data_IF_928727823160
#
_entry.id   IF_928727823160
#
_cell.length_a   1.000
_cell.length_b   1.000
_cell.length_c   1.000
_cell.angle_alpha   90.00
_cell.angle_beta   90.00
_cell.angle_gamma   90.00
#
_symmetry.space_group_name_H-M   'P 1'
#
loop_
_entity.id
_entity.type
_entity.pdbx_description
1 polymer ?
#
# COMPACT_ATOMS: atom_id res chain seq x y z
N UNK A 1 -2.69 -19.35 34.25
CA UNK A 1 -2.08 -18.70 33.22
C UNK A 1 -3.43 -18.85 31.89
N UNK A 2 -3.78 -18.11 31.19
CA UNK A 2 -4.32 -18.05 29.71
C UNK A 2 -3.54 -17.54 29.52
N UNK A 3 -3.50 -18.64 28.63
CA UNK A 3 -1.94 -18.89 26.88
C UNK A 3 -2.46 -17.31 26.53
N UNK A 4 -1.22 -17.08 25.87
CA UNK A 4 -1.17 -15.69 25.77
C UNK A 4 -2.14 -16.24 23.84
N UNK A 5 -3.33 -15.94 23.68
CA UNK A 5 -3.38 -15.76 22.04
C UNK A 5 -3.11 -14.60 20.94
N UNK A 6 -2.52 -15.51 20.52
CA UNK A 6 -1.92 -14.32 19.00
C UNK A 6 -3.20 -14.09 18.42
N UNK A 7 -3.46 -13.01 17.60
CA UNK A 7 -4.11 -12.61 16.76
C UNK A 7 -3.82 -12.60 15.64
N UNK A 8 -4.19 -13.41 14.32
CA UNK A 8 -3.51 -13.99 13.42
C UNK A 8 -4.29 -13.12 12.62
N UNK A 9 -3.76 -12.90 10.84
CA UNK A 9 -4.64 -12.52 9.82
C UNK A 9 -3.74 -13.34 9.24
N UNK A 10 -5.20 -14.09 8.33
CA UNK A 10 -4.84 -15.22 7.32
C UNK A 10 -5.82 -14.33 6.02
N UNK A 11 -4.47 -14.41 4.93
CA UNK A 11 -5.42 -13.98 3.63
C UNK A 11 -5.07 -15.39 2.65
N UNK A 12 -6.08 -15.38 1.41
CA UNK A 12 -5.93 -16.37 1.10
C UNK A 12 -6.69 -15.84 -0.58
N UNK A 13 -5.95 -16.54 -2.10
CA UNK A 13 -6.58 -16.43 -3.16
C UNK A 13 -6.35 -17.52 -4.17
N UNK A 14 -7.58 -17.99 -4.63
CA UNK A 14 -7.73 -18.92 -5.33
C UNK A 14 -8.61 -19.39 -6.12
N UNK A 15 -8.98 -20.46 -7.24
CA UNK A 15 -9.73 -20.68 -8.33
C UNK A 15 -11.34 -20.71 -7.37
N UNK A 16 -11.99 -20.22 -7.54
CA UNK A 16 -13.45 -20.18 -6.96
C UNK A 16 -14.18 -21.91 -7.21
N UNK A 17 -14.27 -22.46 -6.36
CA UNK A 17 -14.86 -23.64 -5.77
C UNK A 17 -15.50 -24.45 -5.03
N UNK A 18 -16.63 -24.83 -4.91
CA UNK A 18 -17.26 -25.59 -3.32
C UNK A 18 -16.36 -25.99 -2.62
N UNK A 19 -16.76 -25.74 -1.11
CA UNK A 19 -15.91 -26.17 -0.22
C UNK A 19 -14.92 -25.14 0.61
N UNK A 20 -14.19 -24.27 -0.16
CA UNK A 20 -13.45 -23.73 0.53
C UNK A 20 -13.50 -23.10 1.73
N UNK A 21 -14.47 -21.89 1.89
CA UNK A 21 -14.76 -21.83 3.43
C UNK A 21 -14.76 -22.73 4.54
N UNK A 22 -15.28 -24.09 4.17
CA UNK A 22 -15.54 -24.96 5.24
C UNK A 22 -14.74 -25.83 5.54
N UNK A 23 -13.43 -25.66 4.14
CA UNK A 23 -12.11 -26.86 4.55
C UNK A 23 -11.14 -25.52 5.69
N UNK A 24 -11.12 -24.24 5.03
CA UNK A 24 -10.64 -23.11 6.34
C UNK A 24 -10.72 -22.99 7.66
N UNK A 25 -12.88 -22.99 7.36
CA UNK A 25 -13.29 -22.76 8.73
C UNK A 25 -12.88 -23.60 9.58
N UNK A 26 -12.81 -25.11 9.10
CA UNK A 26 -12.83 -26.77 9.64
C UNK A 26 -11.65 -27.03 9.72
N UNK A 27 -10.58 -26.04 9.11
CA UNK A 27 -8.90 -26.25 9.83
C UNK A 27 -8.69 -24.86 11.22
N UNK A 28 -8.78 -24.00 11.08
CA UNK A 28 -9.14 -23.00 12.24
C UNK A 28 -9.81 -23.56 13.42
N UNK A 29 -11.03 -24.26 13.24
CA UNK A 29 -11.42 -24.73 14.27
C UNK A 29 -10.45 -26.29 14.80
N UNK A 30 -10.40 -27.24 14.00
CA UNK A 30 -9.07 -28.27 14.63
C UNK A 30 -7.71 -27.73 14.90
N UNK A 31 -7.27 -26.29 14.61
CA UNK A 31 -6.36 -25.76 15.33
C UNK A 31 -7.12 -25.05 16.68
N UNK A 32 -8.01 -24.75 17.26
CA UNK A 32 -9.01 -24.47 18.23
C UNK A 32 -8.55 -22.73 18.05
N UNK A 33 -8.63 -22.19 17.10
CA UNK A 33 -8.56 -20.61 16.59
C UNK A 33 -10.25 -20.49 16.32
N UNK A 34 -10.74 -18.84 16.96
CA UNK A 34 -11.77 -18.53 17.06
C UNK A 34 -11.76 -17.43 16.10
N UNK A 35 -12.31 -17.59 14.72
CA UNK A 35 -12.72 -16.48 13.90
C UNK A 35 -12.95 -15.42 14.86
N UNK A 36 -12.82 -13.73 14.11
CA UNK A 36 -12.94 -12.95 14.68
C UNK A 36 -13.12 -11.74 14.31
N UNK A 37 -12.59 -11.97 12.89
CA UNK A 37 -13.23 -11.08 11.71
C UNK A 37 -13.06 -12.34 10.39
N UNK A 38 -14.40 -12.08 9.38
CA UNK A 38 -14.73 -12.90 8.16
C UNK A 38 -15.21 -12.04 6.94
N UNK A 39 -14.07 -12.13 5.99
CA UNK A 39 -14.61 -11.41 4.89
C UNK A 39 -14.14 -12.38 3.67
N UNK A 40 -15.00 -12.49 2.57
CA UNK A 40 -14.78 -13.17 1.30
C UNK A 40 -15.69 -12.64 0.19
N UNK A 41 -14.81 -12.65 -0.98
CA UNK A 41 -15.58 -12.75 -2.17
C UNK A 41 -15.18 -13.65 -3.75
N UNK A 42 -16.20 -13.76 -4.43
CA UNK A 42 -15.76 -14.45 -5.12
C UNK A 42 -15.96 -13.45 -6.90
N UNK A 43 -15.00 -13.50 -6.91
CA UNK A 43 -14.58 -12.72 -8.79
C UNK A 43 -15.28 -13.43 -9.45
N UNK A 44 -16.57 -13.27 -10.20
CA UNK A 44 -16.90 -13.91 -11.52
C UNK A 44 -16.98 -13.51 -12.81
N UNK A 45 -15.65 -12.46 -12.90
CA UNK A 45 -14.87 -12.28 -14.18
C UNK A 45 -13.69 -13.00 -14.49
N UNK A 46 -13.37 -13.00 -13.05
CA UNK A 46 -11.95 -13.80 -12.80
C UNK A 46 -11.95 -15.37 -12.50
N UNK A 47 -12.84 -16.01 -12.39
CA UNK A 47 -13.59 -17.38 -11.19
C UNK A 47 -12.47 -17.53 -10.06
N UNK A 48 -12.19 -16.01 -9.53
CA UNK A 48 -11.21 -15.83 -8.57
C UNK A 48 -11.85 -15.93 -7.07
N UNK A 49 -11.25 -16.82 -6.00
CA UNK A 49 -11.83 -16.52 -4.87
C UNK A 49 -10.98 -16.07 -3.99
N UNK A 50 -11.36 -15.00 -3.39
CA UNK A 50 -10.53 -13.89 -2.03
C UNK A 50 -11.51 -14.66 -0.74
N UNK A 51 -10.25 -14.53 0.45
CA UNK A 51 -10.68 -14.48 1.88
C UNK A 51 -9.69 -13.46 2.61
N UNK A 52 -10.10 -13.06 2.97
CA UNK A 52 -9.11 -12.41 4.63
C UNK A 52 -10.06 -12.91 6.11
N UNK A 53 -9.12 -13.66 7.35
CA UNK A 53 -9.81 -13.54 8.24
C UNK A 53 -9.05 -12.88 9.24
N UNK A 54 -9.43 -12.56 10.59
CA UNK A 54 -8.98 -12.53 11.73
C UNK A 54 -9.23 -13.90 12.40
N UNK A 55 -8.44 -14.16 13.22
CA UNK A 55 -8.11 -15.64 13.88
C UNK A 55 -7.40 -15.55 15.23
N UNK A 56 -8.14 -15.66 16.46
CA UNK A 56 -7.21 -16.07 17.73
C UNK A 56 -7.13 -17.29 17.86
N UNK A 57 -5.22 -17.62 17.87
CA UNK A 57 -5.25 -18.96 18.55
C UNK A 57 -4.11 -19.12 19.24
N UNK A 58 -4.31 -19.78 20.39
CA UNK A 58 -2.99 -20.17 21.08
C UNK A 58 -1.73 -21.07 20.65
N UNK A 59 -1.67 -20.84 19.16
CA UNK A 59 -0.49 -21.76 18.61
C UNK A 59 0.70 -20.65 17.83
N UNK A 60 1.71 -21.85 17.67
CA UNK A 60 3.08 -21.09 16.65
C UNK A 60 2.44 -20.58 15.41
N UNK A 61 2.95 -20.01 14.42
CA UNK A 61 2.46 -19.76 13.11
C UNK A 61 3.22 -20.88 12.13
N UNK A 62 3.94 -21.83 12.71
CA UNK A 62 4.54 -22.91 12.07
C UNK A 62 3.32 -23.82 12.54
N UNK A 63 2.54 -24.04 13.48
CA UNK A 63 1.97 -24.97 13.92
C UNK A 63 0.66 -24.41 13.09
N UNK A 64 0.29 -23.11 12.74
CA UNK A 64 -0.94 -23.01 12.05
C UNK A 64 -0.88 -23.03 10.74
N UNK A 65 0.37 -22.66 10.34
CA UNK A 65 0.82 -23.25 8.99
C UNK A 65 0.70 -24.44 8.41
N UNK A 66 0.96 -25.42 9.50
CA UNK A 66 1.05 -26.70 8.99
C UNK A 66 -0.34 -27.22 9.20
N UNK A 67 -1.41 -26.80 9.96
CA UNK A 67 -2.74 -27.35 9.66
C UNK A 67 -3.59 -26.34 8.36
N UNK A 68 -3.15 -25.22 7.68
CA UNK A 68 -3.80 -24.89 6.71
C UNK A 68 -3.02 -25.91 5.76
N UNK A 69 -1.73 -26.36 5.22
CA UNK A 69 -1.22 -26.61 4.54
C UNK A 69 -1.73 -28.16 3.49
N UNK A 70 -2.47 -28.38 4.34
CA UNK A 70 -3.30 -29.65 3.29
C UNK A 70 -4.52 -29.25 2.47
N UNK A 71 -4.73 -27.96 2.93
CA UNK A 71 -6.20 -26.72 2.58
C UNK A 71 -5.79 -26.19 1.17
N UNK A 72 -4.71 -25.56 1.58
CA UNK A 72 -3.68 -24.22 0.44
C UNK A 72 -3.12 -25.21 -0.63
N UNK A 73 -2.45 -26.41 -0.62
CA UNK A 73 -2.25 -27.03 -1.54
C UNK A 73 -3.24 -28.16 -2.48
N UNK A 74 -4.70 -28.33 -2.03
CA UNK A 74 -5.72 -28.94 -2.13
C UNK A 74 -6.14 -28.04 -3.44
N UNK A 75 -6.49 -26.88 -3.20
CA UNK A 75 -7.14 -25.17 -3.40
C UNK A 75 -6.04 -24.88 -4.31
N UNK A 76 -4.81 -24.93 -4.25
CA UNK A 76 -3.87 -24.44 -4.93
C UNK A 76 -3.80 -22.93 -4.62
N UNK A 77 -4.06 -22.32 -3.35
CA UNK A 77 -4.31 -21.17 -2.43
C UNK A 77 -2.70 -20.61 -2.83
N UNK A 78 -2.56 -19.66 -3.77
CA UNK A 78 -1.72 -18.27 -2.69
C UNK A 78 -2.39 -17.77 -1.22
N UNK A 79 -1.55 -17.74 -0.67
CA UNK A 79 -1.93 -17.18 0.75
C UNK A 79 -0.96 -16.71 1.77
N UNK A 80 -0.91 -15.60 2.64
CA UNK A 80 -0.10 -15.09 3.94
C UNK A 80 -0.78 -15.35 5.03
N UNK A 81 0.03 -15.64 6.22
CA UNK A 81 -0.43 -15.47 7.70
C UNK A 81 0.62 -14.54 8.68
N UNK A 82 -0.03 -13.67 8.94
CA UNK A 82 0.36 -12.58 9.61
C UNK A 82 -0.54 -12.41 11.08
N UNK A 83 0.53 -11.09 11.74
CA UNK A 83 -0.49 -11.10 13.13
C UNK A 83 -0.95 -9.21 13.04
N UNK A 84 -2.08 -9.69 13.67
CA UNK A 84 -3.33 -8.22 13.66
C UNK A 84 -2.02 -7.00 14.20
N UNK A 85 -2.04 -6.32 13.63
CA UNK A 85 -1.26 -4.66 14.10
C UNK A 85 0.22 -4.88 14.17
N UNK A 86 0.75 -5.60 13.68
CA UNK A 86 2.25 -5.75 13.27
C UNK A 86 2.79 -4.77 12.42
N UNK A 87 3.98 -3.81 12.70
CA UNK A 87 3.97 -3.07 11.63
C UNK A 87 4.63 -3.23 10.59
N UNK A 88 4.41 -3.00 9.71
CA UNK A 88 4.95 -3.00 7.78
C UNK A 88 5.70 -2.75 7.88
N UNK A 89 6.91 -3.28 7.77
CA UNK A 89 8.31 -2.32 7.21
C UNK A 89 8.36 -1.77 5.85
N UNK A 90 8.34 -0.40 5.89
CA UNK A 90 7.91 0.71 4.71
C UNK A 90 8.83 1.55 4.33
N UNK A 91 9.37 1.19 3.37
CA UNK A 91 10.59 2.64 2.92
C UNK A 91 9.49 3.54 1.85
N UNK A 92 9.86 4.84 2.15
CA UNK A 92 9.23 6.02 1.70
C UNK A 92 10.35 6.83 0.62
N UNK A 93 9.99 6.58 -0.38
CA UNK A 93 10.76 8.05 -1.61
C UNK A 93 9.66 8.88 -1.57
N UNK A 94 10.73 10.47 -1.89
CA UNK A 94 10.12 11.43 -1.63
C UNK A 94 11.05 12.45 -2.91
N UNK A 95 10.15 13.20 -3.48
CA UNK A 95 11.22 14.76 -3.94
C UNK A 95 10.92 15.46 -2.97
N UNK A 96 10.42 17.00 -3.79
CA UNK A 96 10.23 17.98 -2.37
C UNK A 96 9.16 18.53 -2.34
N UNK A 97 7.99 17.49 -2.12
CA UNK A 97 6.50 17.75 -1.67
C UNK A 97 6.53 17.00 -0.55
N UNK A 98 6.61 18.02 0.65
CA UNK A 98 6.42 16.75 1.84
C UNK A 98 5.41 16.82 2.43
N UNK A 99 3.75 17.11 2.00
CA UNK A 99 2.79 16.87 2.61
C UNK A 99 2.30 15.07 2.86
N UNK A 100 2.72 14.21 1.97
CA UNK A 100 2.32 13.00 2.46
C UNK A 100 3.45 12.17 3.10
N UNK A 101 4.70 12.81 3.23
CA UNK A 101 5.57 11.92 4.22
C UNK A 101 4.97 12.66 5.24
N UNK A 102 5.01 13.81 5.58
CA UNK A 102 4.78 14.44 7.14
C UNK A 102 2.91 14.24 7.50
N UNK A 103 2.02 13.45 6.67
CA UNK A 103 1.06 12.72 7.08
C UNK A 103 1.63 11.30 7.49
N UNK A 104 1.85 10.61 6.76
CA UNK A 104 2.82 9.48 6.85
C UNK A 104 3.38 9.40 8.42
N UNK A 105 4.51 10.10 8.57
CA UNK A 105 5.02 10.31 9.70
C UNK A 105 4.29 10.95 10.72
N UNK A 106 3.25 11.76 11.00
CA UNK A 106 2.32 11.91 11.84
C UNK A 106 1.74 10.48 11.88
N UNK A 107 0.83 10.17 11.32
CA UNK A 107 0.02 9.06 11.70
C UNK A 107 1.03 7.72 12.53
N UNK A 108 1.97 7.29 11.73
CA UNK A 108 2.89 6.28 12.17
C UNK A 108 3.72 6.52 13.48
N UNK A 109 3.78 7.81 14.39
CA UNK A 109 3.75 8.66 15.39
C UNK A 109 3.08 8.42 16.44
N UNK A 110 1.68 8.63 16.21
CA UNK A 110 0.35 8.77 16.68
C UNK A 110 -0.58 7.49 16.71
N UNK A 111 0.13 6.05 16.33
CA UNK A 111 -0.31 5.14 16.03
C UNK A 111 -1.67 4.91 15.43
N UNK A 112 -1.64 5.96 14.61
CA UNK A 112 -2.95 5.46 13.56
C UNK A 112 -2.69 4.69 12.30
N UNK A 113 -1.02 4.84 11.73
CA UNK A 113 -0.70 3.86 10.80
C UNK A 113 0.49 2.92 11.12
N UNK A 114 -0.02 1.76 11.21
CA UNK A 114 0.67 0.29 11.70
C UNK A 114 2.01 0.10 10.57
N UNK A 115 2.97 1.38 10.40
CA UNK A 115 4.13 0.66 9.32
C UNK A 115 5.46 1.15 10.94
N UNK A 116 6.59 0.65 10.05
CA UNK A 116 7.54 1.30 10.49
C UNK A 116 7.84 1.77 9.52
N UNK A 117 8.74 3.03 9.57
CA UNK A 117 9.96 3.72 8.26
C UNK A 117 11.35 3.69 8.49
N UNK A 118 12.34 2.40 8.82
CA UNK A 118 13.20 2.87 8.58
C UNK A 118 14.19 3.69 8.31
N UNK A 119 13.79 4.31 7.00
CA UNK A 119 14.30 5.15 6.27
C UNK A 119 13.56 6.04 5.30
N UNK A 120 13.52 7.19 4.83
CA UNK A 120 13.26 7.89 3.77
C UNK A 120 14.41 8.28 2.97
N UNK A 121 14.37 7.68 1.69
CA UNK A 121 15.19 8.07 0.66
C UNK A 121 14.31 9.41 -0.41
N UNK A 122 15.64 10.42 -0.94
CA UNK A 122 15.25 11.19 -1.60
C UNK A 122 15.98 11.46 -3.00
N UNK A 123 14.92 12.18 -3.89
CA UNK A 123 16.23 12.67 -5.16
C UNK A 123 16.51 14.66 -4.74
N UNK A 124 16.36 14.57 -3.69
CA UNK A 124 16.62 15.78 -3.31
C UNK A 124 16.74 16.25 -1.64
N UNK A 125 17.69 17.44 -0.90
CA UNK A 125 17.72 17.36 0.50
C UNK A 125 16.43 17.89 1.21
N UNK A 126 15.28 18.90 0.10
CA UNK A 126 14.68 19.67 1.09
C UNK A 126 13.76 19.04 2.29
N UNK A 127 13.18 17.69 2.66
CA UNK A 127 12.51 16.81 3.65
C UNK A 127 13.47 16.39 4.34
N UNK A 128 14.77 16.09 5.00
CA UNK A 128 15.72 15.94 5.53
C UNK A 128 15.35 16.43 7.13
N UNK A 129 15.09 17.89 7.38
CA UNK A 129 14.88 18.43 8.55
C UNK A 129 13.43 18.10 8.95
N UNK A 130 12.84 17.65 7.93
CA UNK A 130 11.47 16.92 8.36
C UNK A 130 11.36 15.36 9.14
N UNK A 131 11.90 14.71 8.37
CA UNK A 131 12.09 13.53 8.25
C UNK A 131 12.71 13.36 10.05
N UNK A 132 14.16 14.44 9.96
CA UNK A 132 14.89 14.67 11.58
C UNK A 132 13.73 14.60 12.10
N UNK A 133 13.32 15.93 12.16
CA UNK A 133 11.82 16.34 13.16
C UNK A 133 11.08 15.22 13.90
N UNK A 134 10.69 13.94 12.69
CA UNK A 134 10.18 12.85 13.68
C UNK A 134 11.31 11.46 14.26
N UNK A 135 12.36 11.90 14.01
CA UNK A 135 13.68 10.91 14.41
C UNK A 135 13.57 9.79 13.11
N UNK A 136 13.49 10.00 12.55
CA UNK A 136 13.59 9.37 10.78
C UNK A 136 15.26 9.07 9.84
N UNK A 137 15.77 8.44 9.88
CA UNK A 137 17.18 8.28 9.04
C UNK A 137 16.81 8.90 7.89
N UNK A 138 17.37 10.10 7.27
CA UNK A 138 17.16 10.18 5.45
C UNK A 138 18.54 9.89 4.64
N UNK A 139 17.96 9.68 3.52
CA UNK A 139 19.33 9.63 2.59
C UNK A 139 18.61 10.27 0.89
N UNK A 140 19.76 11.47 0.93
CA UNK A 140 19.37 12.05 -0.46
C UNK A 140 20.57 12.16 -1.69
N UNK A 141 19.73 11.32 -2.28
CA UNK A 141 20.77 10.99 -3.86
C UNK A 141 20.33 11.85 -4.62
N UNK A 142 20.57 12.95 -5.52
CA UNK A 142 20.42 13.09 -6.85
C UNK A 142 20.18 12.35 -7.92
N UNK A 143 19.04 12.74 -8.97
CA UNK A 143 19.17 11.77 -9.78
C UNK A 143 18.61 12.88 -11.31
N UNK A 144 19.67 12.77 -11.72
CA UNK A 144 20.07 14.13 -12.76
C UNK A 144 20.41 12.98 -14.08
N UNK A 145 20.73 12.13 -14.10
CA UNK A 145 20.94 11.46 -15.57
C UNK A 145 20.46 10.26 -14.96
N UNK A 146 20.42 9.41 -16.51
CA UNK A 146 20.29 7.81 -16.73
C UNK A 146 21.44 7.22 -15.07
N UNK A 147 22.68 7.25 -15.44
CA UNK A 147 23.44 6.28 -14.74
C UNK A 147 23.39 6.36 -13.10
N UNK A 148 23.01 7.91 -12.64
CA UNK A 148 22.23 8.37 -11.53
C UNK A 148 20.55 7.83 -11.02
N UNK A 149 20.30 7.61 -12.00
CA UNK A 149 18.71 7.10 -11.40
C UNK A 149 19.06 5.18 -11.90
N UNK A 150 19.24 5.09 -12.44
CA UNK A 150 20.08 3.27 -12.38
C UNK A 150 20.71 3.24 -10.83
N UNK A 151 21.59 4.12 -10.45
CA UNK A 151 22.22 3.93 -9.28
C UNK A 151 21.25 4.20 -7.99
N UNK A 152 20.12 4.92 -8.08
CA UNK A 152 19.52 5.25 -7.62
C UNK A 152 18.16 3.94 -7.02
N UNK A 153 18.13 3.99 -7.80
CA UNK A 153 16.97 2.51 -8.36
C UNK A 153 17.98 1.20 -7.24
N UNK A 154 18.84 0.88 -7.65
CA UNK A 154 19.73 -0.26 -7.24
C UNK A 154 19.86 0.24 -5.95
N UNK A 155 20.18 1.15 -5.13
CA UNK A 155 20.42 1.70 -4.49
C UNK A 155 19.09 1.26 -3.27
N UNK A 156 18.14 1.77 -3.42
CA UNK A 156 16.44 1.05 -3.07
C UNK A 156 16.50 -0.08 -3.16
N UNK A 157 16.95 -1.08 -4.11
CA UNK A 157 17.12 -2.48 -3.81
C UNK A 157 17.35 -3.11 -2.92
N UNK A 158 18.72 -2.52 -2.73
CA UNK A 158 19.67 -2.21 -1.78
C UNK A 158 19.38 -2.06 0.02
N UNK A 159 18.56 -1.31 0.14
CA UNK A 159 17.59 -1.10 1.45
C UNK A 159 16.82 -1.48 1.45
N UNK A 160 15.92 -2.03 0.81
CA UNK A 160 15.17 -3.14 0.75
C UNK A 160 15.49 -4.69 1.18
N UNK A 161 16.81 -4.88 1.27
CA UNK A 161 17.14 -6.37 1.34
C UNK A 161 17.76 -6.20 2.86
N UNK A 162 18.33 -4.73 2.80
CA UNK A 162 19.15 -4.31 4.39
C UNK A 162 18.34 -4.60 5.53
N UNK A 163 16.97 -3.68 5.02
CA UNK A 163 15.88 -3.85 6.09
C UNK A 163 14.28 -4.07 5.53
N UNK A 164 14.56 -5.65 5.52
CA UNK A 164 13.41 -6.49 5.13
C UNK A 164 12.32 -5.42 4.39
N UNK A 165 12.31 -5.00 4.24
CA UNK A 165 11.30 -4.17 3.17
C UNK A 165 10.08 -4.87 2.44
N UNK A 166 9.08 -4.56 3.25
CA UNK A 166 7.02 -5.03 2.43
C UNK A 166 7.16 -3.98 1.82
N UNK A 167 7.29 -2.68 1.51
CA UNK A 167 6.33 -1.98 1.03
C UNK A 167 7.36 -0.65 0.42
N UNK A 168 7.24 -0.34 -0.39
CA UNK A 168 7.98 0.94 -1.00
C UNK A 168 6.92 1.85 -1.04
N UNK A 169 6.55 3.04 -0.58
CA UNK A 169 6.19 4.53 -0.69
C UNK A 169 6.01 5.20 -1.55
N UNK A 170 6.02 5.81 -3.05
CA UNK A 170 6.32 6.61 -3.58
C UNK A 170 5.07 8.07 -3.02
N UNK A 171 5.61 8.61 -1.77
CA UNK A 171 5.18 9.78 -1.07
C UNK A 171 5.39 11.28 -2.04
N UNK A 172 4.64 11.27 -3.36
CA UNK A 172 5.22 12.06 -4.24
C UNK A 172 6.54 12.70 -4.69
N UNK A 173 7.56 11.28 -5.07
CA UNK A 173 8.07 11.05 -5.82
C UNK A 173 8.25 11.11 -7.09
N UNK A 174 8.65 11.96 -7.99
CA UNK A 174 8.68 12.71 -9.09
C UNK A 174 9.50 11.92 -10.52
N UNK A 175 10.42 11.31 -9.95
CA UNK A 175 11.12 10.29 -10.95
C UNK A 175 10.48 9.19 -11.70
N UNK A 176 10.33 9.09 -12.68
CA UNK A 176 9.73 8.10 -13.31
C UNK A 176 10.69 6.85 -13.20
N UNK A 177 9.81 5.58 -12.76
CA UNK A 177 10.65 4.34 -12.37
C UNK A 177 10.80 3.42 -13.46
N UNK A 178 12.10 2.80 -13.96
CA UNK A 178 12.29 2.08 -14.65
C UNK A 178 11.59 0.99 -14.73
N UNK A 179 10.74 -0.04 -15.73
CA UNK A 179 10.56 -1.09 -16.05
C UNK A 179 10.95 -2.16 -14.91
N UNK A 180 12.02 -2.25 -15.27
CA UNK A 180 13.05 -3.59 -14.65
C UNK A 180 13.13 -3.20 -12.51
N UNK A 181 12.58 -2.08 -12.54
CA UNK A 181 12.52 -1.96 -11.23
C UNK A 181 11.35 -2.01 -10.35
N UNK A 182 10.46 -1.56 -11.60
CA UNK A 182 9.32 -2.16 -11.33
C UNK A 182 8.75 -3.48 -11.10
N UNK A 183 9.46 -4.20 -12.15
CA UNK A 183 9.49 -5.91 -11.86
C UNK A 183 9.73 -6.64 -10.46
N UNK A 184 10.59 -5.60 -10.28
CA UNK A 184 11.64 -6.58 -8.94
C UNK A 184 10.89 -6.27 -7.81
N UNK A 185 9.96 -5.31 -7.90
CA UNK A 185 8.91 -4.82 -6.82
C UNK A 185 7.43 -5.07 -7.16
N UNK A 186 7.38 -5.59 -7.67
CA UNK A 186 5.54 -5.73 -8.38
C UNK A 186 5.28 -6.09 -7.25
N UNK A 187 3.53 -5.39 -6.89
CA UNK A 187 2.51 -5.73 -6.20
C UNK A 187 3.14 -4.99 -4.62
N UNK A 188 4.76 -3.93 -4.37
CA UNK A 188 5.37 -4.17 -3.11
C UNK A 188 5.78 -2.49 -3.56
N UNK A 189 5.03 -1.47 -4.25
CA UNK A 189 4.94 -0.52 -4.65
C UNK A 189 3.59 0.62 -4.70
N UNK A 190 3.31 1.36 -3.71
CA UNK A 190 2.23 1.97 -3.72
C UNK A 190 2.48 3.57 -3.81
N UNK A 191 1.95 4.14 -5.29
CA UNK A 191 2.00 5.37 -5.69
C UNK A 191 0.51 6.74 -5.31
N UNK A 192 0.75 7.62 -5.25
CA UNK A 192 0.20 8.55 -4.89
C UNK A 192 0.18 9.66 -6.57
N UNK A 193 -1.28 9.44 -6.88
CA UNK A 193 -1.47 10.34 -8.38
C UNK A 193 -2.46 11.34 -8.00
N UNK A 194 -2.19 12.69 -8.17
CA UNK A 194 -2.57 13.93 -7.60
C UNK A 194 -3.88 14.29 -8.79
N UNK A 195 -4.61 13.10 -9.34
CA UNK A 195 -5.87 13.27 -10.10
C UNK A 195 -6.37 12.03 -9.92
N UNK A 196 -8.30 12.21 -9.82
CA UNK A 196 -8.50 11.06 -10.16
C UNK A 196 -8.51 10.41 -11.74
N UNK A 197 -8.13 9.30 -11.46
CA UNK A 197 -7.91 9.25 -12.70
C UNK A 197 -9.08 8.33 -13.38
N UNK A 198 -9.16 8.52 -14.86
CA UNK A 198 -8.02 8.72 -15.88
C UNK A 198 -7.90 10.24 -16.15
N UNK A 199 -8.82 11.15 -15.31
CA UNK A 199 -8.49 12.47 -15.61
C UNK A 199 -6.73 13.49 -15.67
N UNK A 200 -7.26 14.40 -16.14
CA UNK A 200 -5.92 15.05 -16.19
C UNK A 200 -4.24 14.35 -16.12
N UNK A 201 -4.04 13.95 -17.05
CA UNK A 201 -2.35 13.38 -17.51
C UNK A 201 -1.67 14.64 -17.56
N UNK A 202 -0.43 14.79 -17.00
CA UNK A 202 0.42 15.84 -17.80
C UNK A 202 1.09 16.53 -16.56
N UNK A 203 1.74 17.55 -16.92
CA UNK A 203 2.47 18.87 -15.60
C UNK A 203 1.38 20.01 -15.19
N UNK A 204 1.40 20.11 -14.52
CA UNK A 204 0.35 21.60 -13.48
C UNK A 204 -0.83 20.98 -14.03
N UNK A 205 -1.18 19.97 -13.33
CA UNK A 205 -2.56 19.26 -13.10
C UNK A 205 -4.02 20.63 -12.66
N UNK A 206 -3.47 21.10 -11.20
CA UNK A 206 -4.33 21.79 -10.64
C UNK A 206 -4.57 23.29 -11.70
N UNK A 207 -3.55 23.60 -12.87
CA UNK A 207 -4.16 24.89 -13.64
C UNK A 207 -4.66 24.50 -14.46
N UNK A 208 -4.54 23.09 -14.83
CA UNK A 208 -5.54 22.77 -16.02
C UNK A 208 -7.11 22.31 -15.48
N UNK A 209 -6.80 21.56 -14.28
CA UNK A 209 -8.85 22.08 -13.95
C UNK A 209 -9.03 23.15 -13.54
N UNK A 210 -8.40 24.22 -12.96
CA UNK A 210 -8.85 25.38 -12.74
C UNK A 210 -9.43 26.01 -14.01
N UNK A 211 -8.53 25.90 -14.95
CA UNK A 211 -9.01 26.57 -16.26
C UNK A 211 -9.91 26.13 -16.85
N UNK A 212 -9.99 24.55 -16.67
CA UNK A 212 -11.71 23.87 -17.02
C UNK A 212 -12.66 24.15 -15.83
N UNK A 213 -12.82 24.82 -15.17
CA UNK A 213 -13.64 25.00 -13.98
C UNK A 213 -14.14 24.00 -13.49
N UNK A 214 -13.65 23.05 -12.97
CA UNK A 214 -13.74 21.93 -12.42
C UNK A 214 -14.59 21.90 -11.16
N UNK A 215 -15.66 21.09 -10.89
CA UNK A 215 -15.96 21.05 -9.68
C UNK A 215 -15.25 20.20 -8.45
N UNK A 216 -14.83 19.33 -8.91
CA UNK A 216 -14.24 18.14 -8.28
C UNK A 216 -12.92 18.08 -8.88
N UNK A 217 -11.99 17.90 -7.54
CA UNK A 217 -10.40 17.44 -7.82
C UNK A 217 -10.78 16.25 -6.46
N UNK A 218 -9.16 15.21 -7.09
CA UNK A 218 -9.23 14.08 -6.53
C UNK A 218 -7.73 13.49 -6.11
N UNK A 219 -7.56 12.69 -5.81
CA UNK A 219 -6.19 11.63 -6.01
C UNK A 219 -6.57 10.22 -6.00
N UNK A 220 -5.79 9.59 -5.95
CA UNK A 220 -5.75 8.12 -6.86
C UNK A 220 -4.73 7.37 -6.05
N UNK A 221 -4.44 6.62 -5.31
CA UNK A 221 -3.26 5.67 -4.74
C UNK A 221 -3.55 4.26 -5.52
N UNK A 222 -2.50 4.03 -6.30
CA UNK A 222 -2.36 2.75 -6.76
C UNK A 222 -0.65 1.92 -6.98
N UNK A 223 -1.04 0.62 -7.15
CA UNK A 223 0.04 -0.17 -6.86
C UNK A 223 0.59 0.04 -8.46
N UNK A 224 2.42 0.43 -8.00
CA UNK A 224 2.89 0.78 -9.81
C UNK A 224 3.45 -0.44 -10.60
N UNK A 225 2.75 -0.33 -11.25
CA UNK A 225 3.32 -1.22 -12.98
C UNK A 225 4.39 -0.57 -13.78
N UNK A 226 4.44 -1.07 -14.97
CA UNK A 226 5.54 -0.77 -16.03
C UNK A 226 4.61 0.45 -16.79
N UNK A 227 3.34 0.47 -17.00
CA UNK A 227 3.13 1.51 -17.34
C UNK A 227 2.35 2.71 -16.76
N UNK A 228 2.50 3.71 -16.78
CA UNK A 228 2.95 5.35 -16.32
C UNK A 228 1.46 5.76 -15.83
N UNK A 229 1.50 5.57 -14.32
CA UNK A 229 0.41 6.19 -13.29
C UNK A 229 -1.45 5.05 -14.07
N UNK A 230 -1.08 3.66 -14.31
CA UNK A 230 -2.19 2.82 -14.88
C UNK A 230 -2.07 1.67 -14.17
N UNK A 231 -1.54 0.98 -12.96
CA UNK A 231 -1.27 0.14 -12.47
C UNK A 231 -2.92 -0.09 -11.36
N UNK A 232 -2.97 -1.26 -10.75
CA UNK A 232 -4.23 -1.69 -9.83
C UNK A 232 -4.66 -0.38 -8.49
N UNK A 233 -5.40 0.39 -8.93
CA UNK A 233 -6.08 1.48 -8.06
C UNK A 233 -6.75 0.44 -6.53
N UNK A 234 -6.09 1.23 -5.50
CA UNK A 234 -6.03 0.90 -4.26
C UNK A 234 -7.04 1.55 -3.71
N UNK A 235 -7.13 3.12 -3.94
CA UNK A 235 -8.04 3.82 -3.21
C UNK A 235 -8.22 5.54 -4.11
N UNK A 236 -9.38 6.02 -4.30
CA UNK A 236 -9.46 6.99 -4.66
C UNK A 236 -10.23 7.91 -3.94
N UNK A 237 -10.05 9.51 -3.67
CA UNK A 237 -11.10 10.39 -2.48
C UNK A 237 -11.05 11.42 -3.65
N UNK A 238 -12.09 12.49 -3.34
CA UNK A 238 -12.50 13.38 -4.40
C UNK A 238 -13.54 14.55 -3.42
N UNK A 239 -12.82 15.87 -3.64
CA UNK A 239 -13.37 16.98 -2.95
C UNK A 239 -14.21 17.95 -3.73
N UNK A 240 -15.25 18.51 -3.07
CA UNK A 240 -15.54 19.22 -3.70
C UNK A 240 -14.73 20.97 -4.03
N UNK A 241 -14.33 21.59 -5.32
CA UNK A 241 -13.93 22.87 -5.64
C UNK A 241 -15.40 23.28 -6.03
N UNK A 242 -15.05 25.05 -6.50
CA UNK A 242 -15.50 25.81 -6.88
C UNK A 242 -15.03 27.34 -7.45
N UNK A 243 -15.45 28.11 -7.94
CA UNK A 243 -14.96 29.49 -8.76
C UNK A 243 -14.37 29.88 -7.97
N UNK A 244 -14.74 30.17 -6.78
CA UNK A 244 -13.46 30.96 -5.61
C UNK A 244 -12.42 30.43 -5.41
N UNK A 245 -11.72 29.97 -5.80
CA UNK A 245 -10.74 28.74 -5.61
C UNK A 245 -9.80 29.56 -6.59
N UNK A 246 -8.26 30.43 -6.16
CA UNK A 246 -7.29 30.17 -6.66
C UNK A 246 -6.69 28.99 -7.04
N UNK A 247 -5.92 28.77 -8.74
CA UNK A 247 -4.84 27.72 -8.81
C UNK A 247 -4.15 27.28 -7.70
N UNK A 248 -3.90 28.21 -6.83
CA UNK A 248 -2.39 27.73 -5.14
C UNK A 248 -3.56 27.33 -4.36
N UNK A 249 -4.79 27.83 -4.24
CA UNK A 249 -5.50 27.04 -3.05
C UNK A 249 -5.94 25.55 -3.68
N UNK A 250 -6.31 25.29 -4.58
CA UNK A 250 -6.27 23.95 -5.34
C UNK A 250 -5.20 23.09 -5.33
N UNK A 251 -4.20 23.81 -5.47
CA UNK A 251 -2.73 22.76 -5.01
C UNK A 251 -2.98 22.92 -3.56
N UNK A 252 -3.01 23.18 -2.74
CA UNK A 252 -2.90 23.38 -1.15
C UNK A 252 -4.45 21.80 -0.84
N UNK A 253 -5.34 21.94 -1.48
CA UNK A 253 -6.74 21.11 -1.45
C UNK A 253 -6.32 19.74 -1.66
N UNK A 254 -5.70 19.91 -2.81
CA UNK A 254 -5.30 18.69 -3.84
C UNK A 254 -4.44 18.30 -2.75
N UNK A 255 -3.06 18.43 -2.14
CA UNK A 255 -2.06 18.09 -1.45
C UNK A 255 -2.97 17.18 -0.16
N UNK A 256 -3.83 17.63 0.36
CA UNK A 256 -4.41 17.03 1.84
C UNK A 256 -5.57 15.89 1.10
N UNK A 257 -6.10 15.68 -0.15
CA UNK A 257 -6.39 14.90 -0.91
C UNK A 257 -5.37 13.90 -0.99
N UNK A 258 -4.43 14.25 -1.71
CA UNK A 258 -3.14 13.01 -1.47
C UNK A 258 -2.76 12.46 -0.46
N UNK A 259 -2.93 12.89 0.32
CA UNK A 259 -2.23 12.48 1.83
C UNK A 259 -3.04 11.47 2.02
N UNK A 260 -4.39 12.11 2.73
CA UNK A 260 -5.53 11.26 2.78
C UNK A 260 -5.45 9.94 1.88
N UNK A 261 -5.40 10.16 0.89
CA UNK A 261 -5.55 8.92 0.38
C UNK A 261 -4.51 8.36 -0.05
N UNK A 262 -3.31 8.74 -0.11
CA UNK A 262 -1.91 8.03 0.33
C UNK A 262 -2.15 6.97 1.37
N UNK A 263 -2.43 7.20 2.24
CA UNK A 263 -2.10 7.41 4.14
C UNK A 263 -3.42 6.02 3.67
N UNK A 264 -4.63 6.41 3.10
CA UNK A 264 -5.83 5.16 3.47
C UNK A 264 -5.10 3.99 3.04
N UNK A 265 -4.60 4.38 1.89
CA UNK A 265 -4.14 2.96 0.87
C UNK A 265 -2.97 2.23 1.60
N UNK A 266 -2.18 2.82 2.49
CA UNK A 266 -0.56 2.18 2.59
C UNK A 266 -1.54 1.32 4.22
N UNK A 267 -2.42 2.07 4.70
CA UNK A 267 -3.22 1.34 5.79
C UNK A 267 -4.01 0.06 5.60
N UNK A 268 -4.61 0.13 4.47
CA UNK A 268 -4.96 -1.34 4.25
C UNK A 268 -3.98 -2.26 3.71
N UNK A 269 -3.31 -1.64 2.84
CA UNK A 269 -1.98 -2.63 2.38
C UNK A 269 -1.39 -3.00 3.89
N UNK A 270 -1.08 -2.18 4.90
CA UNK A 270 -0.29 -3.22 6.11
C UNK A 270 -1.60 -3.56 7.13
N UNK A 271 -2.93 -3.71 6.83
CA UNK A 271 -3.52 -4.85 7.24
C UNK A 271 -3.71 -5.69 6.36
N UNK A 272 -3.29 -6.35 5.37
CA UNK A 272 -3.34 -6.94 4.64
C UNK A 272 -5.02 -7.34 4.06
N UNK A 273 -5.64 -5.85 3.78
CA UNK A 273 -6.84 -5.47 3.18
C UNK A 273 -7.23 -5.41 1.63
N UNK A 274 -5.65 -5.23 0.94
CA UNK A 274 -5.72 -5.14 -0.27
C UNK A 274 -5.04 -6.74 -0.97
N UNK A 275 -5.96 -7.20 -1.96
CA UNK A 275 -5.74 -8.23 -2.66
C UNK A 275 -5.82 -7.84 -3.89
N UNK A 276 -4.95 -8.49 -4.96
CA UNK A 276 -4.94 -8.27 -6.32
C UNK A 276 -5.63 -9.31 -6.99
N UNK A 277 -6.21 -8.47 -8.22
CA UNK A 277 -7.04 -9.43 -8.93
C UNK A 277 -6.77 -8.78 -10.19
N UNK A 278 -5.50 -9.09 -10.77
CA UNK A 278 -5.41 -9.29 -12.02
C UNK A 278 -4.76 -7.87 -12.42
N UNK A 279 -5.73 -6.72 -12.83
CA UNK A 279 -5.85 -5.36 -13.66
C UNK A 279 -6.06 -4.62 -12.13
N UNK A 280 -6.79 -4.88 -11.08
CA UNK A 280 -7.73 -4.58 -10.23
C UNK A 280 -7.35 -5.19 -8.94
N UNK A 281 -7.89 -4.29 -7.67
CA UNK A 281 -8.17 -4.76 -6.41
C UNK A 281 -9.31 -5.36 -5.57
N UNK A 282 -9.17 -6.35 -4.99
CA UNK A 282 -10.56 -6.28 -3.73
C UNK A 282 -9.96 -5.42 -2.68
N UNK A 283 -10.40 -4.86 -1.85
CA UNK A 283 -10.61 -4.34 -0.76
C UNK A 283 -11.38 -4.62 0.25
N UNK A 284 -10.99 -5.34 1.47
CA UNK A 284 -11.51 -5.93 2.32
C UNK A 284 -12.08 -4.30 3.24
N UNK A 285 -12.96 -4.05 4.02
CA UNK A 285 -13.25 -2.65 4.73
C UNK A 285 -13.26 -3.17 6.40
#
# INVERSE_FOLDING_TARGET
>A
MTELSTHWILTLVCEDRPGIVHAISGAIVGANGNITESQQFSSDDTGTFFMRLQVEAAISQEEFSAALEPITQRYEMTWRLDVVGRPLRTLVLVSKAGHCLNDMLFRQRAGQLSVEIPLVLANHPDLAGLAEFYGVPFESRPVTSAEEKAAFEARVLQVVEENDIELVVLARYMQILSPEFCAALSGRIINIHHSFLPGFKGASPYKQAHARGVKLIGATAHFVTSDLDEGPIIEQNVVRVDHSRTPAELVAIGQDEESRTLTQAVKWFAEDRVLLDRARTIIFK
#
